data_IF_867988316897
#
_entry.id   IF_867988316897
#
_cell.length_a   1.000
_cell.length_b   1.000
_cell.length_c   1.000
_cell.angle_alpha   90.00
_cell.angle_beta   90.00
_cell.angle_gamma   90.00
#
_symmetry.space_group_name_H-M   'P 1'
#
loop_
_entity.id
_entity.type
_entity.pdbx_description
1 polymer ?
#
# COMPACT_ATOMS: atom_id res chain seq x y z
N UNK A 1 3.89 4.31 -8.72
CA UNK A 1 3.09 3.13 -7.92
C UNK A 1 3.01 2.04 -8.06
N UNK A 2 3.50 0.79 -7.46
CA UNK A 2 3.17 -0.17 -8.13
C UNK A 2 1.50 -1.20 -6.80
N UNK A 3 0.84 -1.81 -8.20
CA UNK A 3 -0.56 -2.62 -7.42
C UNK A 3 -0.85 -3.30 -6.16
N UNK A 4 0.54 -3.66 -5.72
CA UNK A 4 0.81 -4.49 -4.54
C UNK A 4 0.88 -3.09 -3.13
N UNK A 5 1.26 -2.48 -3.54
CA UNK A 5 1.48 -0.94 -3.07
C UNK A 5 0.22 -0.46 -2.55
N UNK A 6 -0.47 0.02 -3.88
CA UNK A 6 -1.64 0.43 -3.54
C UNK A 6 -2.36 -0.30 -2.75
N UNK A 7 -2.66 -1.90 -2.72
CA UNK A 7 -3.55 -2.84 -2.36
C UNK A 7 -3.38 -2.55 -0.75
N UNK A 8 -2.17 -2.17 -0.63
CA UNK A 8 -1.48 -2.31 1.42
C UNK A 8 -2.18 -1.44 1.68
N UNK A 9 -1.59 0.17 0.87
CA UNK A 9 -2.44 1.32 1.11
C UNK A 9 -3.56 1.25 1.49
N UNK A 10 -4.52 1.33 0.47
CA UNK A 10 -5.80 1.23 0.53
C UNK A 10 -6.58 0.22 1.89
N UNK A 11 -6.09 -1.40 1.96
CA UNK A 11 -6.26 -1.27 3.35
C UNK A 11 -5.98 -1.06 4.60
N UNK A 12 -4.81 -0.34 4.66
CA UNK A 12 -4.49 0.54 5.92
C UNK A 12 -5.00 1.99 5.84
N UNK A 13 -5.64 2.05 5.00
CA UNK A 13 -6.84 3.64 5.00
C UNK A 13 -8.06 3.06 5.35
N UNK A 14 -8.00 1.96 4.97
CA UNK A 14 -9.95 1.27 5.50
C UNK A 14 -9.68 1.25 7.21
N UNK A 15 -8.56 1.23 7.81
CA UNK A 15 -8.35 1.39 9.00
C UNK A 15 -8.32 2.62 9.72
N UNK A 16 -8.21 3.61 9.31
CA UNK A 16 -8.39 4.78 9.38
C UNK A 16 -6.59 5.54 9.30
N UNK A 17 -5.85 4.80 8.66
CA UNK A 17 -4.06 4.97 8.74
C UNK A 17 -3.46 5.50 10.16
N UNK A 18 -3.10 6.60 9.71
CA UNK A 18 -2.33 7.48 11.07
C UNK A 18 -3.38 8.53 11.90
N UNK A 19 -3.81 8.92 10.61
CA UNK A 19 -5.08 10.13 11.23
C UNK A 19 -5.75 10.18 10.16
N UNK A 20 -7.46 11.51 10.56
CA UNK A 20 -7.57 11.83 9.37
C UNK A 20 -7.77 13.48 9.12
N UNK A 21 -7.86 13.52 8.13
CA UNK A 21 -7.91 15.42 7.98
C UNK A 21 -9.81 16.18 7.01
N UNK A 22 -10.06 17.18 7.11
CA UNK A 22 -10.62 17.93 6.05
C UNK A 22 -9.99 18.83 5.42
N UNK A 23 -10.23 18.98 3.65
CA UNK A 23 -9.80 19.53 2.74
C UNK A 23 -10.44 20.93 3.36
N UNK A 24 -10.02 21.74 3.10
CA UNK A 24 -10.00 23.04 3.26
C UNK A 24 -10.80 23.60 2.21
N UNK A 25 -9.65 23.65 0.85
CA UNK A 25 -10.55 24.08 -0.26
C UNK A 25 -10.34 22.99 -1.25
N UNK A 26 -10.65 22.82 -2.41
CA UNK A 26 -10.07 21.88 -4.22
C UNK A 26 -8.78 21.91 -3.89
N UNK A 27 -8.58 20.57 -4.66
CA UNK A 27 -7.24 20.18 -4.84
C UNK A 27 -6.99 19.74 -6.00
N UNK A 28 -6.30 20.06 -7.31
CA UNK A 28 -6.47 19.54 -8.67
C UNK A 28 -5.49 19.05 -8.76
N UNK A 29 -5.14 17.34 -9.05
CA UNK A 29 -3.77 16.99 -9.11
C UNK A 29 -2.85 17.49 -10.58
N UNK A 30 -1.65 17.77 -10.11
CA UNK A 30 -0.75 18.35 -11.38
C UNK A 30 0.00 16.98 -12.24
N UNK A 31 0.62 16.67 -10.55
CA UNK A 31 1.02 15.09 -10.89
C UNK A 31 0.36 13.56 -11.14
N UNK A 32 0.86 12.57 -11.26
CA UNK A 32 0.37 11.46 -11.19
C UNK A 32 0.31 10.82 -10.19
N UNK A 33 1.38 11.25 -8.95
CA UNK A 33 1.44 11.27 -7.65
C UNK A 33 0.52 12.12 -6.82
N UNK A 34 -0.44 12.91 -7.52
CA UNK A 34 -1.03 14.03 -6.75
C UNK A 34 -2.19 13.48 -5.91
N UNK A 35 -2.59 13.82 -4.91
CA UNK A 35 -4.34 13.02 -4.69
C UNK A 35 -4.86 14.29 -5.07
N UNK A 36 -6.27 14.22 -6.03
CA UNK A 36 -7.24 15.08 -5.79
C UNK A 36 -8.50 14.84 -4.63
N UNK A 37 -9.01 15.93 -4.74
CA UNK A 37 -9.62 16.06 -3.25
C UNK A 37 -10.17 17.50 -3.31
N UNK A 38 -11.97 17.80 -3.13
CA UNK A 38 -12.50 18.09 -3.31
C UNK A 38 -12.49 19.36 -1.56
N UNK A 39 -12.95 20.35 -1.53
CA UNK A 39 -13.41 20.89 0.25
C UNK A 39 -14.27 20.20 0.21
N UNK A 40 -14.01 19.97 2.03
CA UNK A 40 -15.00 19.79 2.99
C UNK A 40 -14.83 18.09 2.85
N UNK A 41 -13.86 17.14 2.01
CA UNK A 41 -13.48 15.81 2.18
C UNK A 41 -12.51 15.50 3.01
N UNK A 42 -12.77 14.13 3.58
CA UNK A 42 -12.18 13.51 4.24
C UNK A 42 -11.49 12.50 3.43
N UNK A 43 -10.28 13.04 4.20
CA UNK A 43 -9.12 12.26 3.00
C UNK A 43 -8.32 11.62 4.99
N UNK A 44 -7.82 10.25 4.64
CA UNK A 44 -6.86 9.23 5.37
C UNK A 44 -5.97 9.46 5.68
N UNK A 45 -5.10 9.95 5.91
CA UNK A 45 -3.55 10.29 6.46
C UNK A 45 -3.01 9.53 6.58
N UNK A 46 -2.01 8.77 5.96
CA UNK A 46 -1.24 7.71 5.42
C UNK A 46 0.14 7.46 6.05
N UNK A 47 0.92 8.58 5.69
CA UNK A 47 2.37 8.81 5.92
C UNK A 47 2.35 10.68 5.64
N UNK A 48 4.16 10.90 6.38
CA UNK A 48 4.28 11.93 5.92
C UNK A 48 5.56 11.81 5.29
N UNK A 49 5.65 12.28 3.95
CA UNK A 49 7.04 11.54 3.30
C UNK A 49 8.31 12.81 3.88
N UNK A 50 9.27 11.71 4.02
CA UNK A 50 10.39 12.26 4.54
C UNK A 50 11.13 13.44 3.52
N UNK A 51 11.21 13.22 2.04
CA UNK A 51 11.79 14.30 1.28
C UNK A 51 11.53 15.67 1.58
N UNK A 52 9.95 15.71 1.91
CA UNK A 52 9.53 17.05 1.99
C UNK A 52 8.60 17.48 3.00
N UNK A 53 8.97 18.70 4.04
CA UNK A 53 8.39 18.84 4.68
C UNK A 53 7.03 19.10 4.52
N UNK A 54 5.78 19.07 5.42
CA UNK A 54 4.53 19.24 4.87
C UNK A 54 3.52 18.80 4.20
N UNK A 55 4.84 17.64 3.33
CA UNK A 55 4.09 16.71 2.21
C UNK A 55 3.35 15.31 2.79
N UNK A 56 2.35 15.32 2.74
CA UNK A 56 1.56 13.66 3.50
C UNK A 56 1.36 12.65 2.31
N UNK A 57 0.80 11.18 2.48
CA UNK A 57 0.52 10.72 1.45
C UNK A 57 -0.55 10.43 1.73
N UNK A 58 -1.84 10.85 1.44
CA UNK A 58 -3.21 10.67 1.68
C UNK A 58 -4.11 9.57 0.58
N UNK A 59 -5.35 9.08 1.64
CA UNK A 59 -6.46 8.26 0.46
C UNK A 59 -7.73 8.84 0.54
N UNK A 60 -8.08 8.89 -0.76
CA UNK A 60 -9.10 9.77 -0.40
C UNK A 60 -9.88 8.89 -1.97
N UNK A 61 -11.42 8.19 -1.61
CA UNK A 61 -12.43 7.84 -3.29
C UNK A 61 -11.49 6.67 -3.69
N UNK A 62 -10.74 6.15 -2.97
CA UNK A 62 -10.19 4.80 -4.13
C UNK A 62 -8.61 5.07 -4.54
N UNK A 63 -8.43 6.70 -4.35
CA UNK A 63 -7.17 7.02 -4.77
C UNK A 63 -6.15 7.10 -3.80
N UNK A 64 -4.65 6.74 -3.51
CA UNK A 64 -3.52 7.09 -3.02
C UNK A 64 -2.63 8.13 -3.28
N UNK A 65 -2.46 9.22 -3.06
CA UNK A 65 -1.52 10.19 -3.49
C UNK A 65 -0.98 11.24 -2.56
N UNK A 66 0.10 12.09 -2.69
CA UNK A 66 0.37 13.09 -2.30
C UNK A 66 -0.39 14.29 -1.85
N UNK A 67 -0.47 15.02 -1.01
CA UNK A 67 -0.71 16.25 -0.95
C UNK A 67 -0.07 17.14 0.11
N UNK A 68 -0.41 18.51 0.51
CA UNK A 68 0.38 19.16 1.51
C UNK A 68 -1.03 19.35 2.41
N UNK A 69 -0.11 19.36 3.33
CA UNK A 69 -0.69 19.71 4.85
C UNK A 69 -1.36 21.59 4.93
N UNK A 70 -0.83 22.01 3.96
CA UNK A 70 -1.55 23.59 3.54
C UNK A 70 -2.76 23.96 3.22
N UNK A 71 -3.23 22.76 2.67
CA UNK A 71 -4.82 22.42 2.14
C UNK A 71 -5.71 21.73 2.66
N UNK A 72 -5.20 21.32 4.07
CA UNK A 72 -6.21 20.96 4.91
C UNK A 72 -6.18 20.80 6.67
N UNK A 73 -7.21 20.67 7.22
CA UNK A 73 -7.15 20.64 8.67
C UNK A 73 -6.65 19.34 9.41
N UNK A 74 -6.21 18.79 9.85
CA UNK A 74 -6.05 17.80 10.84
C UNK A 74 -7.16 17.33 12.08
N UNK A 75 -7.95 16.23 12.05
CA UNK A 75 -8.67 16.26 12.89
C UNK A 75 -8.59 15.59 14.61
N UNK A 76 -7.15 15.97 15.22
CA UNK A 76 -6.69 15.86 16.19
C UNK A 76 -5.14 15.64 15.74
N UNK A 77 -4.22 14.90 17.17
CA UNK A 77 -3.14 14.30 16.62
C UNK A 77 -2.41 13.17 15.89
N UNK A 78 -2.59 13.29 14.94
CA UNK A 78 -1.89 12.27 14.13
C UNK A 78 -0.73 11.47 14.98
N UNK A 79 -0.88 10.06 14.55
CA UNK A 79 -0.54 9.18 15.50
C UNK A 79 0.96 9.10 14.72
N UNK A 80 1.88 8.22 15.94
CA UNK A 80 3.36 8.30 15.43
C UNK A 80 3.63 8.31 13.99
N UNK A 81 4.34 9.14 13.53
CA UNK A 81 4.13 9.17 11.72
C UNK A 81 5.34 8.17 11.72
N UNK A 82 4.88 6.99 10.68
CA UNK A 82 5.26 5.88 10.47
C UNK A 82 6.37 6.21 9.30
N UNK A 83 7.99 6.37 9.69
CA UNK A 83 8.67 7.07 8.47
C UNK A 83 9.28 5.46 8.17
N UNK A 84 8.56 5.08 7.05
CA UNK A 84 9.02 4.36 6.37
C UNK A 84 10.14 4.08 5.61
N UNK A 85 11.30 4.33 6.50
CA UNK A 85 13.01 4.23 6.03
C UNK A 85 12.87 2.78 5.13
N UNK A 86 11.85 3.28 4.03
CA UNK A 86 12.35 1.70 2.60
C UNK A 86 11.95 2.07 1.59
N UNK A 87 12.92 3.03 0.94
CA UNK A 87 13.50 3.23 -0.44
C UNK A 87 12.63 2.06 -1.09
N UNK A 88 11.31 2.85 -1.57
CA UNK A 88 10.57 2.65 -3.37
C UNK A 88 9.97 3.66 -3.38
N UNK A 89 9.61 4.59 -3.04
CA UNK A 89 8.73 5.62 -3.82
C UNK A 89 9.54 6.66 -4.78
N UNK A 90 10.68 6.25 -5.11
CA UNK A 90 11.93 6.26 -6.31
C UNK A 90 12.29 5.48 -6.91
N UNK A 91 12.31 4.27 -6.66
CA UNK A 91 13.12 3.20 -7.98
C UNK A 91 11.92 2.76 -8.97
N UNK A 92 13.11 3.37 -10.33
CA UNK A 92 12.95 2.98 -11.35
C UNK A 92 13.12 1.29 -11.96
N UNK A 93 12.27 0.61 -11.92
CA UNK A 93 12.38 -0.75 -12.79
C UNK A 93 13.55 -1.86 -11.32
N UNK A 94 12.96 -2.97 -10.76
CA UNK A 94 13.12 -4.31 -10.66
C UNK A 94 13.28 -4.80 -12.23
N UNK A 95 13.95 -5.33 -12.79
CA UNK A 95 14.71 -6.21 -13.69
C UNK A 95 14.19 -7.91 -12.83
N UNK A 96 12.96 -8.38 -13.87
CA UNK A 96 12.40 -9.58 -12.95
C UNK A 96 13.41 -11.21 -12.84
N UNK A 97 13.69 -10.89 -11.70
CA UNK A 97 14.34 -12.21 -11.31
C UNK A 97 13.67 -13.75 -11.24
N UNK A 98 13.73 -14.06 -12.07
CA UNK A 98 13.15 -15.94 -12.19
C UNK A 98 13.10 -16.45 -10.99
N UNK A 99 12.24 -16.91 -10.44
CA UNK A 99 12.03 -17.54 -9.13
C UNK A 99 11.05 -19.19 -9.87
N UNK A 100 11.92 -20.39 -10.17
CA UNK A 100 10.90 -21.38 -10.26
C UNK A 100 10.00 -22.09 -9.46
N UNK A 101 9.06 -23.01 -9.66
CA UNK A 101 8.15 -22.97 -8.51
C UNK A 101 8.65 -24.84 -8.71
N UNK A 102 9.42 -25.00 -7.42
CA UNK A 102 9.42 -26.05 -7.18
C UNK A 102 8.64 -26.81 -6.00
N UNK A 103 7.54 -27.78 -7.18
CA UNK A 103 6.28 -28.42 -7.10
C UNK A 103 6.26 -29.37 -5.39
N UNK A 104 5.57 -28.91 -4.30
CA UNK A 104 5.36 -29.85 -3.45
C UNK A 104 4.74 -31.20 -3.85
N UNK A 105 5.10 -32.16 -3.19
CA UNK A 105 4.58 -33.45 -3.97
C UNK A 105 3.51 -33.74 -2.47
N UNK A 106 2.24 -34.28 -2.21
CA UNK A 106 2.02 -34.84 -1.07
C UNK A 106 2.36 -36.11 -0.92
N UNK A 107 2.65 -36.44 0.86
CA UNK A 107 2.52 -37.94 1.76
C UNK A 107 1.88 -38.88 1.35
N UNK A 108 1.84 -40.12 0.75
CA UNK A 108 0.92 -41.12 1.81
C UNK A 108 1.95 -42.81 1.71
N UNK A 109 1.92 -42.48 2.78
CA UNK A 109 2.49 -43.81 3.60
C UNK A 109 1.70 -45.51 3.30
N UNK A 110 2.37 -46.87 3.42
CA UNK A 110 2.27 -47.61 3.52
C UNK A 110 1.40 -48.48 2.40
N UNK A 111 0.99 -50.20 2.33
CA UNK A 111 2.13 -51.01 3.22
C UNK A 111 1.74 -52.51 2.29
N UNK A 112 2.54 -53.27 2.63
CA UNK A 112 2.29 -54.75 1.15
C UNK A 112 1.20 -55.47 1.95
N UNK A 113 1.25 -56.71 1.53
CA UNK A 113 1.95 -57.67 0.43
C UNK A 113 1.54 -58.46 -0.87
N UNK A 114 2.53 -59.20 -1.50
CA UNK A 114 2.67 -60.54 -2.27
C UNK A 114 1.24 -60.98 -2.50
N UNK A 115 1.42 -61.58 -4.34
CA UNK A 115 1.48 -62.82 -4.18
C UNK A 115 2.16 -62.91 -5.96
N UNK A 116 2.73 -64.15 -6.22
CA UNK A 116 3.01 -64.48 -7.47
C UNK A 116 2.20 -65.33 -8.53
N UNK A 117 2.51 -64.57 -10.08
CA UNK A 117 2.68 -66.13 -10.86
C UNK A 117 1.06 -66.00 -11.61
N UNK A 118 1.66 -65.81 -13.10
CA UNK A 118 0.25 -65.88 -14.15
C UNK A 118 0.68 -67.50 -14.52
N UNK A 119 0.33 -67.84 -15.91
CA UNK A 119 -1.56 -67.77 -16.45
C UNK A 119 -1.91 -68.64 -16.27
#
# INVERSE_FOLDING_TARGET
MDAAQLSRWTRFASKGGIGKCIALQDCVAREPDDLMFLKDDEITVLMQLPDEDGIYLGYCEGVVGRFAAAYVQFNGKLKTPVITKRSSFLSKSPRPRSLTPSRKRPPSQGSAPSISRAP
#
